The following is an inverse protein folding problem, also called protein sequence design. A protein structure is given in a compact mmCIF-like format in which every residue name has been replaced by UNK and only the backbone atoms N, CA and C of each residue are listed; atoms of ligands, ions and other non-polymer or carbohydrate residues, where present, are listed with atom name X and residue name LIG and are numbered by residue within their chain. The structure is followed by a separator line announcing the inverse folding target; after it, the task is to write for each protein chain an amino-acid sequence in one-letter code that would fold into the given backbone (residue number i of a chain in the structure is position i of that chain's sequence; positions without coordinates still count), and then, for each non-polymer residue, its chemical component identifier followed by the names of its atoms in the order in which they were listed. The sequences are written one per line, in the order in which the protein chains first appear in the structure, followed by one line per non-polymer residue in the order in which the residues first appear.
data_IF_796696416417
#
_entry.id   IF_796696416417
#
_cell.length_a   1.000
_cell.length_b   1.000
_cell.length_c   1.000
_cell.angle_alpha   90.00
_cell.angle_beta   90.00
_cell.angle_gamma   90.00
#
_symmetry.space_group_name_H-M   'P 1'
#
loop_
_entity.id
_entity.type
_entity.pdbx_description
1 polymer ?
#
# COMPACT_ATOMS: atom_id res chain seq x y z
N UNK A 1 27.63 -14.43 -5.16
CA UNK A 1 26.31 -14.42 -3.99
C UNK A 1 26.80 -13.03 -3.34
N UNK A 2 27.86 -12.80 -2.86
CA UNK A 2 28.57 -11.38 -2.62
C UNK A 2 28.46 -10.24 -3.47
N UNK A 3 28.51 -9.86 -4.60
CA UNK A 3 28.39 -9.04 -5.35
C UNK A 3 27.03 -9.08 -6.17
N UNK A 4 25.65 -9.89 -6.12
CA UNK A 4 24.33 -9.88 -6.26
C UNK A 4 24.13 -9.55 -4.70
N UNK A 5 24.40 -9.60 -3.08
CA UNK A 5 23.56 -8.70 -2.38
C UNK A 5 23.61 -7.79 -2.09
N UNK A 6 25.14 -6.85 -2.74
CA UNK A 6 25.65 -5.98 -2.72
C UNK A 6 25.14 -5.43 -3.97
N UNK A 7 24.66 -5.71 -4.91
CA UNK A 7 23.71 -4.38 -5.57
C UNK A 7 22.42 -4.62 -5.41
N UNK A 8 21.94 -5.39 -4.81
CA UNK A 8 20.53 -5.29 -4.78
C UNK A 8 20.58 -4.87 -2.96
N UNK A 9 21.30 -4.96 -2.51
CA UNK A 9 21.34 -4.00 -0.86
C UNK A 9 21.98 -2.54 -1.23
N UNK A 10 23.10 -2.48 -2.31
CA UNK A 10 23.74 -1.64 -2.52
C UNK A 10 23.03 -0.16 -3.37
N UNK A 11 22.61 -0.86 -3.92
CA UNK A 11 21.29 0.37 -5.15
C UNK A 11 20.55 1.15 -3.98
N UNK A 12 20.23 2.56 -3.84
CA UNK A 12 19.46 3.22 -2.83
C UNK A 12 17.56 3.03 -3.59
N UNK A 13 18.01 2.81 -4.21
CA UNK A 13 16.64 2.16 -5.25
C UNK A 13 15.94 0.99 -4.69
N UNK A 14 17.25 0.05 -4.58
CA UNK A 14 16.49 -1.69 -3.87
C UNK A 14 16.09 -1.37 -2.82
N UNK A 15 17.07 -0.75 -2.11
CA UNK A 15 16.62 -0.84 -0.26
C UNK A 15 15.42 -0.07 0.06
N UNK A 16 14.99 0.86 -1.03
CA UNK A 16 13.79 1.56 -0.86
C UNK A 16 12.62 0.60 -1.44
N UNK A 17 12.38 -0.57 -2.39
CA UNK A 17 11.60 -1.12 -2.59
C UNK A 17 11.40 -2.22 -1.39
N UNK A 18 12.83 -2.66 -1.01
CA UNK A 18 12.37 -3.84 0.02
C UNK A 18 12.17 -3.13 1.12
N UNK A 19 12.05 -2.14 1.80
CA UNK A 19 11.80 -1.34 2.94
C UNK A 19 9.86 -1.54 2.58
N UNK A 20 9.66 -0.91 1.30
CA UNK A 20 8.16 -1.05 0.96
C UNK A 20 7.85 -2.58 1.06
N UNK A 21 8.31 -3.35 0.65
CA UNK A 21 7.82 -4.76 0.99
C UNK A 21 7.35 -5.02 2.51
N UNK A 22 8.63 -4.97 3.17
CA UNK A 22 8.76 -4.90 4.75
C UNK A 22 6.98 -4.69 5.26
N UNK A 23 7.44 -2.78 4.57
CA UNK A 23 6.02 -1.92 5.00
C UNK A 23 4.64 -2.65 4.61
N UNK A 24 4.50 -3.54 3.42
CA UNK A 24 3.43 -3.88 3.29
C UNK A 24 2.99 -5.32 3.89
N UNK A 25 3.68 -5.97 4.35
CA UNK A 25 3.66 -7.17 4.74
C UNK A 25 3.97 -6.56 6.48
N UNK A 26 3.94 -5.96 7.21
CA UNK A 26 3.76 -5.38 8.45
C UNK A 26 2.28 -4.93 8.28
N UNK A 27 2.03 -3.90 7.36
CA UNK A 27 0.67 -3.34 6.91
C UNK A 27 -0.68 -4.28 7.32
N UNK A 28 -0.38 -5.25 6.50
CA UNK A 28 -1.37 -6.19 6.60
C UNK A 28 -1.22 -7.24 7.52
N UNK A 29 -0.80 -7.74 7.84
CA UNK A 29 -0.52 -8.36 8.97
C UNK A 29 -1.18 -7.99 10.10
N UNK A 30 -0.86 -6.42 10.53
CA UNK A 30 -1.54 -5.66 11.70
C UNK A 30 -2.74 -5.45 11.49
N UNK A 31 -3.68 -5.22 9.69
CA UNK A 31 -4.96 -5.16 9.55
C UNK A 31 -6.14 -6.35 9.58
N UNK A 32 -5.12 -7.41 9.22
CA UNK A 32 -5.55 -8.76 9.52
C UNK A 32 -5.85 -9.14 10.75
N UNK A 33 -5.08 -8.96 11.18
CA UNK A 33 -4.99 -9.50 13.29
C UNK A 33 -5.88 -8.38 13.45
N UNK A 34 -6.21 -7.62 13.52
CA UNK A 34 -6.99 -6.50 13.81
C UNK A 34 -8.76 -6.62 13.36
N UNK A 35 -8.75 -7.26 12.62
CA UNK A 35 -9.97 -7.88 11.72
C UNK A 35 -10.15 -9.37 12.44
N UNK A 36 -9.52 -9.71 13.42
CA UNK A 36 -9.57 -11.19 13.84
C UNK A 36 -9.27 -12.57 13.07
N UNK A 37 -8.68 -12.51 12.19
CA UNK A 37 -7.80 -13.73 10.94
C UNK A 37 -6.59 -13.77 11.94
N UNK A 38 -6.85 -15.30 11.97
CA UNK A 38 -5.77 -16.26 12.86
C UNK A 38 -4.99 -16.74 11.67
N UNK A 39 -5.04 -16.04 10.40
CA UNK A 39 -4.06 -16.58 9.08
C UNK A 39 -2.82 -15.00 8.60
N UNK A 40 -3.08 -13.99 9.66
CA UNK A 40 -2.57 -12.94 9.51
C UNK A 40 -1.10 -12.78 9.09
N UNK A 41 -0.47 -13.23 9.46
CA UNK A 41 0.92 -13.10 8.77
C UNK A 41 1.09 -14.33 7.20
N UNK A 42 0.26 -15.36 7.22
CA UNK A 42 -0.10 -16.09 6.09
C UNK A 42 -0.65 -14.81 4.77
N UNK A 43 -1.49 -13.83 5.22
CA UNK A 43 -2.02 -12.81 4.26
C UNK A 43 -0.80 -11.55 3.54
N UNK A 44 -0.10 -11.63 4.86
CA UNK A 44 0.89 -10.29 5.11
C UNK A 44 1.71 -11.33 3.66
N UNK A 45 2.49 -12.62 4.20
CA UNK A 45 3.79 -13.25 3.43
C UNK A 45 3.07 -13.49 2.05
N UNK A 46 2.07 -13.36 1.87
CA UNK A 46 1.29 -13.76 0.45
C UNK A 46 1.37 -12.37 0.01
N UNK A 47 0.84 -11.58 0.49
CA UNK A 47 0.87 -9.76 0.14
C UNK A 47 2.86 -10.25 -0.46
N UNK A 48 3.87 -9.71 0.55
CA UNK A 48 4.42 -9.62 -0.25
C UNK A 48 5.52 -10.09 -1.28
N UNK A 49 5.22 -11.73 -1.12
CA UNK A 49 6.06 -12.70 -2.22
C UNK A 49 4.97 -12.59 -3.26
N UNK A 50 3.73 -12.40 -3.51
CA UNK A 50 2.53 -11.98 -5.17
C UNK A 50 2.28 -10.74 -4.57
N UNK A 51 2.46 -9.88 -5.05
CA UNK A 51 2.07 -8.39 -4.88
C UNK A 51 0.72 -8.16 -5.29
N UNK A 52 0.07 -8.50 -6.61
CA UNK A 52 -1.40 -8.61 -7.12
C UNK A 52 -1.85 -8.88 -5.76
N UNK A 53 -1.64 -10.12 -4.83
CA UNK A 53 -2.53 -10.76 -3.68
C UNK A 53 -2.91 -9.36 -2.74
N UNK A 54 -2.41 -8.34 -3.08
CA UNK A 54 -2.45 -6.72 -2.13
C UNK A 54 -3.90 -6.68 -2.41
N UNK A 55 -4.12 -6.22 -3.76
CA UNK A 55 -5.50 -6.05 -4.40
C UNK A 55 -6.47 -6.50 -4.06
N UNK A 56 -6.62 -8.27 -4.10
CA UNK A 56 -7.16 -9.30 -3.86
C UNK A 56 -7.65 -9.39 -2.03
N UNK A 57 -6.36 -8.64 -1.20
CA UNK A 57 -6.65 -8.56 0.01
C UNK A 57 -7.48 -7.49 0.42
N UNK A 58 -7.34 -6.23 -0.26
CA UNK A 58 -8.08 -4.81 -0.13
C UNK A 58 -9.78 -5.02 -0.64
N UNK A 59 -9.87 -5.69 -1.48
CA UNK A 59 -11.09 -6.41 -1.91
C UNK A 59 -11.86 -7.13 -0.81
N UNK A 60 -10.82 -8.45 -0.42
CA UNK A 60 -11.47 -9.17 0.58
C UNK A 60 -12.12 -8.24 1.98
N UNK A 61 -11.09 -7.49 2.39
CA UNK A 61 -11.30 -6.39 3.57
C UNK A 61 -12.50 -5.74 3.10
N UNK A 62 -12.34 -4.86 2.16
CA UNK A 62 -13.87 -4.39 1.74
C UNK A 62 -15.33 -5.20 1.91
N UNK A 63 -15.20 -6.13 1.90
CA UNK A 63 -16.39 -7.20 1.72
C UNK A 63 -16.95 -7.64 3.17
N UNK A 64 -15.53 -7.91 4.53
CA UNK A 64 -16.05 -8.02 5.22
C UNK A 64 -16.31 -7.16 6.34
N UNK A 65 -15.95 -5.38 6.11
CA UNK A 65 -16.45 -4.81 6.81
C UNK A 65 -15.41 -3.74 7.25
N UNK A 66 -15.80 -3.04 8.58
CA UNK A 66 -14.80 -2.20 9.50
C UNK A 66 -14.44 -3.21 10.30
N UNK A 67 -13.26 -2.29 11.03
CA UNK A 67 -12.56 -3.34 11.86
C UNK A 67 -13.31 -2.28 13.19
N UNK A 68 -13.50 -3.01 14.69
CA UNK A 68 -13.95 -2.45 15.37
C UNK A 68 -13.11 -0.61 16.19
N UNK A 69 -11.74 -1.31 16.04
CA UNK A 69 -10.75 -0.01 16.28
C UNK A 69 -10.65 0.84 15.16
N UNK A 70 -10.53 2.62 14.95
CA UNK A 70 -9.79 3.14 14.50
C UNK A 70 -8.50 2.81 14.01
N UNK A 71 -7.02 3.06 12.76
CA UNK A 71 -6.43 2.83 13.17
C UNK A 71 -5.69 3.78 13.60
N UNK A 72 -4.17 2.96 14.38
CA UNK A 72 -3.44 4.26 15.29
C UNK A 72 -2.51 4.80 14.47
N UNK A 73 -1.41 5.70 15.05
CA UNK A 73 -1.10 6.43 14.28
C UNK A 73 0.04 6.10 13.49
N UNK A 74 0.77 5.22 13.85
CA UNK A 74 2.14 4.51 13.21
C UNK A 74 1.34 3.61 12.29
N UNK A 75 0.10 2.97 12.25
CA UNK A 75 -0.42 2.24 11.14
C UNK A 75 -1.01 3.09 9.82
N UNK A 76 -1.81 4.14 10.32
CA UNK A 76 -1.82 5.03 9.08
C UNK A 76 -0.27 5.57 9.01
N UNK A 77 0.08 6.08 9.41
CA UNK A 77 1.48 6.21 8.53
C UNK A 77 2.31 5.54 7.80
N UNK A 78 2.32 4.49 7.96
CA UNK A 78 2.80 3.00 7.01
C UNK A 78 1.52 2.90 5.87
N UNK A 79 -0.14 2.79 5.96
CA UNK A 79 -0.73 2.88 4.97
C UNK A 79 -0.22 3.90 4.46
N UNK A 80 -0.40 5.49 4.63
CA UNK A 80 -0.17 6.25 3.61
C UNK A 80 1.13 5.93 2.54
N UNK A 81 2.31 5.52 3.29
CA UNK A 81 3.10 5.39 2.69
C UNK A 81 3.11 4.28 1.57
N UNK A 82 2.42 2.76 2.44
CA UNK A 82 2.45 2.10 1.50
C UNK A 82 1.28 1.91 0.10
N UNK A 83 0.45 2.80 0.67
CA UNK A 83 -0.76 3.46 -1.15
C UNK A 83 -0.15 4.43 -1.56
N UNK A 84 1.12 5.28 -0.91
CA UNK A 84 1.41 6.30 -1.89
C UNK A 84 2.68 5.81 -3.06
N UNK A 85 3.13 4.67 -2.49
CA UNK A 85 3.98 3.71 -2.94
C UNK A 85 3.60 2.62 -4.23
N UNK A 86 2.35 2.38 -4.15
CA UNK A 86 1.32 2.08 -5.45
C UNK A 86 1.19 2.67 -6.11
N UNK A 87 0.69 4.31 -6.04
CA UNK A 87 0.34 5.12 -6.61
C UNK A 87 1.73 5.91 -7.64
N UNK A 88 2.91 5.79 -7.00
CA UNK A 88 4.05 6.09 -7.26
C UNK A 88 4.54 4.70 -8.46
N UNK A 89 4.19 3.62 -7.98
CA UNK A 89 4.67 2.34 -9.10
C UNK A 89 3.95 2.66 -9.95
N UNK A 90 2.62 3.01 -10.10
CA UNK A 90 1.91 2.41 -11.31
C UNK A 90 1.95 4.10 -11.76
N UNK A 91 1.89 5.27 -11.68
CA UNK A 91 2.71 6.52 -12.54
C UNK A 91 3.58 5.83 -13.31
N UNK A 92 4.60 5.79 -12.51
CA UNK A 92 6.04 5.20 -12.77
C UNK A 92 6.05 4.57 -13.98
N UNK A 93 5.15 3.66 -14.03
CA UNK A 93 4.86 2.60 -15.33
C UNK A 93 4.07 3.35 -16.44
N UNK A 94 3.11 3.98 -16.44
CA UNK A 94 2.31 4.67 -17.06
C UNK A 94 2.86 6.00 -18.17
N UNK A 95 3.95 6.42 -16.98
CA UNK A 95 4.81 7.48 -17.64
C UNK A 95 5.99 7.21 -18.83
N UNK A 96 6.28 6.23 -18.44
CA UNK A 96 7.39 5.11 -19.12
C UNK A 96 6.47 4.77 -20.15
N UNK A 97 5.22 4.11 -20.06
CA UNK A 97 4.77 3.60 -21.51
C UNK A 97 4.31 4.62 -22.07
N UNK A 98 4.00 5.62 -21.85
CA UNK A 98 4.12 6.64 -22.67
C UNK A 98 4.97 7.87 -23.19
N UNK A 99 6.04 7.17 -23.03
CA UNK A 99 7.48 7.80 -23.26
C UNK A 99 8.02 9.33 -22.78
N UNK A 100 7.02 9.75 -21.50
CA UNK A 100 7.49 10.72 -20.80
C UNK A 100 8.48 10.67 -20.25
N UNK A 101 8.69 9.81 -19.68
CA UNK A 101 10.26 9.61 -18.74
C UNK A 101 10.56 8.13 -19.40
N UNK A 102 12.28 8.73 -20.03
CA UNK A 102 12.92 8.28 -20.84
C UNK A 102 12.77 6.65 -20.42
N UNK A 103 12.91 5.45 -21.42
CA UNK A 103 12.69 4.14 -21.09
C UNK A 103 14.66 3.49 -20.75
N UNK A 104 15.51 4.88 -21.06
CA UNK A 104 17.22 4.97 -20.21
C UNK A 104 16.75 4.58 -19.32
N UNK A 105 17.89 3.32 -18.81
CA UNK A 105 18.32 3.31 -17.35
C UNK A 105 18.96 4.25 -17.08
N UNK A 106 18.49 5.61 -16.05
CA UNK A 106 18.89 6.03 -15.45
C UNK A 106 20.29 5.32 -14.16
N UNK A 107 21.24 6.46 -13.75
CA UNK A 107 21.92 5.79 -12.10
C UNK A 107 20.91 5.93 -11.40
N UNK A 108 21.09 4.58 -10.36
CA UNK A 108 19.90 3.99 -9.31
C UNK A 108 19.21 5.75 -8.74
N UNK A 109 20.68 6.23 -8.29
CA UNK A 109 20.14 7.58 -7.58
C UNK A 109 18.93 8.43 -8.18
N UNK A 110 19.28 8.67 -9.49
CA UNK A 110 18.57 9.86 -10.07
C UNK A 110 17.22 8.79 -10.35
N UNK A 111 16.95 7.77 -10.62
CA UNK A 111 15.80 7.15 -10.34
C UNK A 111 14.32 6.86 -9.06
N UNK A 112 15.72 6.95 -7.84
CA UNK A 112 15.08 7.13 -7.05
C UNK A 112 14.57 9.21 -6.26
N UNK A 113 15.21 9.70 -7.04
CA UNK A 113 15.01 11.02 -6.75
C UNK A 113 13.20 10.98 -7.82
N UNK A 114 13.52 10.81 -8.97
CA UNK A 114 11.96 10.67 -9.56
C UNK A 114 11.29 9.76 -9.21
N UNK A 115 11.25 8.45 -8.64
CA UNK A 115 10.84 8.06 -7.85
C UNK A 115 9.85 8.81 -6.60
N UNK A 116 11.01 9.25 -5.94
CA UNK A 116 10.62 10.30 -4.65
C UNK A 116 9.43 10.96 -5.10
N UNK A 117 9.91 12.01 -6.28
CA UNK A 117 8.48 12.86 -6.84
C UNK A 117 7.25 12.39 -6.81
N UNK A 118 7.30 11.31 -7.38
CA UNK A 118 6.07 10.32 -7.90
C UNK A 118 5.16 10.19 -6.49
N UNK A 119 6.19 9.77 -5.47
CA UNK A 119 5.71 8.98 -4.03
C UNK A 119 5.13 10.19 -3.28
N UNK A 120 5.23 11.50 -3.75
CA UNK A 120 5.04 12.54 -2.84
C UNK A 120 3.79 12.94 -3.48
N UNK A 121 3.69 12.85 -4.83
CA UNK A 121 1.95 12.86 -5.60
C UNK A 121 1.55 11.67 -5.28
N UNK A 122 1.73 9.93 -5.02
CA UNK A 122 0.94 9.15 -3.99
C UNK A 122 0.36 9.44 -2.39
N UNK A 123 1.37 10.53 -1.95
CA UNK A 123 0.72 10.73 -0.46
C UNK A 123 -0.43 11.14 -0.31
N UNK A 124 -0.98 12.12 -1.16
CA UNK A 124 -2.26 12.41 -1.30
C UNK A 124 -3.48 11.51 -0.81
N UNK A 125 -3.52 10.61 -2.13
CA UNK A 125 -4.63 9.74 -1.81
C UNK A 125 -4.25 8.88 -0.83
N UNK A 126 -2.96 8.37 -0.27
CA UNK A 126 -2.90 7.89 1.20
C UNK A 126 -3.44 8.69 2.22
N UNK A 127 -3.48 9.71 2.51
CA UNK A 127 -3.52 10.56 2.98
C UNK A 127 -5.34 10.90 3.17
N UNK A 128 -6.11 10.56 2.31
CA UNK A 128 -7.18 10.75 2.16
C UNK A 128 -7.77 9.60 2.05
N UNK A 129 -7.38 8.24 1.91
CA UNK A 129 -7.85 7.30 1.84
C UNK A 129 -7.97 6.82 3.88
N UNK A 130 -6.72 6.94 4.54
CA UNK A 130 -6.04 6.63 5.52
C UNK A 130 -6.51 7.35 6.64
N UNK A 131 -6.60 8.49 6.36
CA UNK A 131 -6.39 9.90 7.79
C UNK A 131 -8.05 10.31 7.44
N UNK A 132 -8.79 10.35 6.54
CA UNK A 132 -10.25 10.59 6.62
C UNK A 132 -10.96 10.24 5.86
N UNK A 133 -10.73 8.69 6.68
CA UNK A 133 -11.86 8.32 6.39
C UNK A 133 -12.46 7.57 4.82
N UNK A 134 -11.21 7.87 4.32
CA UNK A 134 -11.62 7.43 2.64
C UNK A 134 -11.99 6.34 2.06
N UNK A 135 -11.66 5.23 3.00
CA UNK A 135 -11.65 3.71 2.66
C UNK A 135 -13.24 3.40 3.25
N UNK A 136 -14.16 3.85 4.65
CA UNK A 136 -15.18 3.50 4.71
C UNK A 136 -15.86 4.50 4.01
N UNK A 137 -15.60 6.05 3.41
CA UNK A 137 -16.19 6.77 2.57
C UNK A 137 -16.70 5.52 1.50
N UNK A 138 -15.50 5.33 0.41
CA UNK A 138 -15.63 4.26 -1.17
C UNK A 138 -16.70 2.85 -0.81
N UNK A 139 -16.56 2.40 0.79
CA UNK A 139 -17.36 1.01 0.75
C UNK A 139 -18.40 1.54 0.92
N UNK A 140 -19.07 2.79 1.56
CA UNK A 140 -20.55 3.64 1.62
C UNK A 140 -20.69 3.78 0.32
N UNK A 141 -20.22 4.64 -0.04
CA UNK A 141 -20.60 4.61 -2.06
C UNK A 141 -21.48 3.63 -2.97
N UNK A 142 -19.70 2.49 -2.92
CA UNK A 142 -20.28 1.30 -3.65
C UNK A 142 -21.34 0.49 -2.66
N UNK A 143 -21.75 0.66 -1.93
CA UNK A 143 -22.92 -0.12 -1.45
C UNK A 143 -21.99 -1.61 -0.33
N UNK A 144 -21.09 -1.31 -0.57
CA UNK A 144 -19.83 -2.94 0.53
C UNK A 144 -20.08 -2.19 2.04
N UNK A 145 -21.40 -2.16 2.14
CA UNK A 145 -21.60 -1.74 4.00
C UNK A 145 -22.24 -2.89 4.68
N UNK A 146 -22.09 -3.50 5.54
CA UNK A 146 -22.84 -5.07 6.04
C UNK A 146 -23.94 -3.79 6.35
N UNK A 147 -25.22 -4.80 6.77
CA UNK A 147 -26.16 -4.11 7.67
C UNK A 147 -26.18 -3.86 8.79
N UNK A 148 -25.03 -4.41 9.92
CA UNK A 148 -24.41 -4.19 10.73
C UNK A 148 -23.94 -2.30 11.09
N UNK A 149 -23.07 -2.04 10.33
CA UNK A 149 -22.71 -0.74 10.03
C UNK A 149 -23.71 0.17 9.76
N UNK A 150 -24.48 -0.09 8.75
CA UNK A 150 -25.75 1.11 8.66
C UNK A 150 -26.93 1.31 10.31
N UNK A 151 -26.96 0.16 10.42
CA UNK A 151 -27.51 0.92 12.10
C UNK A 151 -27.20 1.73 13.10
N UNK A 152 -25.76 1.36 13.13
CA UNK A 152 -25.11 2.35 14.15
C UNK A 152 -24.46 3.88 13.71
N UNK A 153 -25.69 3.69 12.40
CA UNK A 153 -25.38 5.25 12.24
C UNK A 153 -26.69 5.72 11.98
N UNK A 154 -27.75 5.28 12.28
CA UNK A 154 -29.33 5.88 12.66
C UNK A 154 -29.44 5.91 13.56
N UNK A 155 -28.40 6.05 14.60
CA UNK A 155 -28.28 6.59 15.93
C UNK A 155 -27.61 7.45 16.21
#
# INVERSE_FOLDING_TARGET
MASFLAALLGAPFNAFHLLFLALVGYWVSLDAAERGSDASLLWALGCVVFQPLVVGYLLYRSRIGGRPDPAGVQERLVGTFVIGHFVAAQLWFALRLLDVLASVTYPPVVELQYYLALLAVGVLPGTLLVWNRGWARIRRTLGWVHEQEREAVQR
#
